data_IF_365348465997
#
_entry.id   IF_365348465997
#
_cell.length_a   1.000
_cell.length_b   1.000
_cell.length_c   1.000
_cell.angle_alpha   90.00
_cell.angle_beta   90.00
_cell.angle_gamma   90.00
#
_symmetry.space_group_name_H-M   'P 1'
#
loop_
_entity.id
_entity.type
_entity.pdbx_description
1 polymer ?
#
# COMPACT_ATOMS: atom_id res chain seq x y z
N UNK A 1 13.09 11.56 -14.88
CA UNK A 1 12.74 10.15 -13.58
C UNK A 1 13.95 9.82 -13.22
N UNK A 2 14.15 9.53 -11.64
CA UNK A 2 15.34 9.54 -11.39
C UNK A 2 14.90 7.69 -11.24
N UNK A 3 15.58 6.82 -11.41
CA UNK A 3 15.85 5.58 -11.56
C UNK A 3 15.82 4.76 -9.74
N UNK A 4 16.83 5.20 -9.21
CA UNK A 4 17.48 4.57 -7.79
C UNK A 4 16.33 5.24 -6.79
N UNK A 5 15.68 6.28 -6.58
CA UNK A 5 14.94 6.32 -5.72
C UNK A 5 13.45 5.75 -6.08
N UNK A 6 13.38 5.58 -7.60
CA UNK A 6 12.08 5.07 -8.03
C UNK A 6 11.80 3.36 -7.28
N UNK A 7 13.30 2.77 -7.81
CA UNK A 7 13.66 1.47 -7.46
C UNK A 7 13.32 1.29 -6.11
N UNK A 8 13.97 2.23 -4.96
CA UNK A 8 13.97 2.08 -3.47
C UNK A 8 12.92 2.38 -2.66
N UNK A 9 11.80 3.24 -3.49
CA UNK A 9 10.79 3.21 -2.98
C UNK A 9 9.57 1.92 -2.86
N UNK A 10 9.58 1.36 -4.74
CA UNK A 10 8.54 0.11 -5.27
C UNK A 10 9.23 -1.23 -3.88
N UNK A 11 10.77 -1.26 -3.60
CA UNK A 11 11.30 -2.29 -2.53
C UNK A 11 10.43 -1.52 -0.82
N UNK A 12 10.33 -0.46 -0.51
CA UNK A 12 9.93 -0.61 0.73
C UNK A 12 8.04 -0.74 0.22
N UNK A 13 7.86 -0.37 -0.18
CA UNK A 13 6.02 -0.71 -0.75
C UNK A 13 6.16 -2.20 -0.66
N UNK A 14 6.85 -3.09 -1.60
CA UNK A 14 7.21 -4.70 -1.60
C UNK A 14 6.80 -4.75 -0.19
N UNK A 15 7.83 -4.63 0.79
CA UNK A 15 8.04 -5.24 1.97
C UNK A 15 7.05 -4.76 2.80
N UNK A 16 6.15 -3.32 2.69
CA UNK A 16 5.08 -2.99 3.58
C UNK A 16 4.09 -3.67 2.61
N UNK A 17 3.53 -4.45 1.63
CA UNK A 17 2.43 -5.16 1.29
C UNK A 17 2.32 -6.59 1.98
N UNK A 18 3.90 -7.12 1.91
CA UNK A 18 4.01 -7.90 2.95
C UNK A 18 2.98 -8.41 3.93
N UNK A 19 3.46 -7.16 4.91
CA UNK A 19 2.88 -6.84 6.65
C UNK A 19 1.40 -6.73 6.00
N UNK A 20 0.94 -5.70 4.99
CA UNK A 20 -0.65 -5.82 4.61
C UNK A 20 -0.95 -7.20 4.85
N UNK A 21 -0.79 -7.56 3.70
CA UNK A 21 -1.27 -9.14 3.45
C UNK A 21 -1.11 -10.00 4.21
N UNK A 22 -0.41 -9.99 5.92
CA UNK A 22 0.21 -10.26 7.16
C UNK A 22 -1.75 -10.55 8.01
N UNK A 23 -1.56 -8.87 7.98
CA UNK A 23 -2.75 -8.42 8.48
C UNK A 23 -3.74 -8.53 8.02
N UNK A 24 -4.15 -8.66 6.58
CA UNK A 24 -5.06 -9.19 5.82
C UNK A 24 -5.46 -10.60 6.15
N UNK A 25 -4.75 -11.29 6.19
CA UNK A 25 -4.68 -13.11 6.82
C UNK A 25 -5.16 -13.07 8.09
N UNK A 26 -4.63 -12.91 9.04
CA UNK A 26 -4.64 -12.66 10.56
C UNK A 26 -6.49 -12.06 10.33
N UNK A 27 -6.58 -11.09 10.20
CA UNK A 27 -8.17 -10.67 10.18
C UNK A 27 -8.88 -11.46 9.76
N UNK A 28 -8.41 -11.76 8.48
CA UNK A 28 -9.67 -13.13 7.46
C UNK A 28 -9.98 -14.33 8.33
N UNK A 29 -8.62 -14.90 9.04
CA UNK A 29 -8.91 -15.70 9.50
C UNK A 29 -9.65 -15.79 11.25
N UNK A 30 -9.06 -14.84 12.03
CA UNK A 30 -9.21 -14.57 13.72
C UNK A 30 -10.51 -13.57 13.64
N UNK A 31 -11.12 -13.00 12.74
CA UNK A 31 -12.33 -12.04 12.77
C UNK A 31 -11.76 -10.47 12.77
N UNK A 32 -12.95 -9.74 12.64
CA UNK A 32 -11.94 -8.26 12.27
C UNK A 32 -11.97 -7.70 13.80
N UNK A 33 -12.30 -8.29 14.35
CA UNK A 33 -12.46 -7.71 16.34
C UNK A 33 -10.71 -8.05 16.85
N UNK A 34 -9.58 -9.23 15.67
CA UNK A 34 -8.50 -9.25 15.82
C UNK A 34 -7.72 -7.81 15.47
N UNK A 35 -8.17 -7.12 14.75
CA UNK A 35 -7.43 -5.73 14.32
C UNK A 35 -7.33 -5.07 15.97
N UNK A 36 -8.08 -5.42 17.09
CA UNK A 36 -7.69 -4.65 18.37
C UNK A 36 -6.16 -5.63 19.14
N UNK A 37 -5.96 -6.76 18.73
CA UNK A 37 -5.08 -7.46 19.00
C UNK A 37 -3.48 -6.59 18.80
N UNK A 38 -2.69 -6.91 20.02
CA UNK A 38 -1.29 -6.30 20.08
C UNK A 38 -0.70 -6.41 18.61
N UNK A 39 -0.54 -8.28 18.28
CA UNK A 39 -0.05 -8.48 17.30
C UNK A 39 -0.39 -7.42 16.13
N UNK A 40 -1.54 -7.22 15.63
CA UNK A 40 -2.11 -6.45 14.37
C UNK A 40 -2.05 -5.16 14.59
N UNK A 41 -1.72 -4.60 15.73
CA UNK A 41 -1.68 -3.16 16.24
C UNK A 41 0.17 -3.07 15.91
N UNK A 42 0.24 -3.80 16.64
CA UNK A 42 2.25 -3.83 15.86
C UNK A 42 2.48 -4.03 14.56
N UNK A 43 1.88 -4.90 13.49
CA UNK A 43 2.36 -5.21 12.33
C UNK A 43 1.26 -3.20 11.34
N UNK A 44 0.52 -3.30 11.91
CA UNK A 44 -0.08 -2.00 11.45
C UNK A 44 0.53 -0.40 11.57
N UNK A 45 1.19 -0.64 12.54
CA UNK A 45 2.07 0.76 13.34
C UNK A 45 3.33 0.66 12.20
N UNK A 46 4.18 -0.79 11.72
CA UNK A 46 4.88 -0.98 10.97
C UNK A 46 4.93 -0.37 9.59
N UNK A 47 3.68 -0.42 9.24
CA UNK A 47 3.00 -0.20 7.91
C UNK A 47 3.09 0.97 7.49
N UNK A 48 2.33 1.48 8.74
CA UNK A 48 2.06 3.32 8.93
C UNK A 48 3.88 3.93 8.74
N UNK A 49 4.86 3.57 9.75
CA UNK A 49 6.11 4.02 9.95
C UNK A 49 6.71 3.57 8.32
N UNK A 50 6.46 2.59 7.68
CA UNK A 50 7.04 2.16 6.05
C UNK A 50 6.88 3.16 5.22
N UNK A 51 5.99 3.74 5.26
CA UNK A 51 4.81 5.13 4.71
C UNK A 51 5.83 6.26 4.33
N UNK A 52 6.52 6.71 5.05
CA UNK A 52 7.15 7.90 5.42
C UNK A 52 8.27 7.54 4.74
N UNK A 53 9.49 6.57 4.37
CA UNK A 53 11.17 6.54 3.40
C UNK A 53 10.15 6.00 1.90
N UNK A 54 8.95 5.04 1.78
CA UNK A 54 8.52 5.34 0.41
C UNK A 54 8.19 6.41 0.15
N UNK A 55 7.17 7.21 0.81
CA UNK A 55 6.89 8.87 0.27
C UNK A 55 8.22 9.65 -0.14
N UNK A 56 9.19 9.74 0.74
CA UNK A 56 10.25 10.74 0.53
C UNK A 56 10.79 10.07 -0.89
N UNK A 57 10.96 8.37 -1.03
CA UNK A 57 12.23 8.07 -2.32
C UNK A 57 10.80 8.16 -3.42
N UNK A 58 9.54 8.07 -3.49
CA UNK A 58 8.78 8.80 -4.69
C UNK A 58 8.83 10.02 -4.98
N UNK A 59 8.93 11.11 -4.28
CA UNK A 59 9.14 12.34 -4.56
C UNK A 59 10.16 12.88 -4.50
N UNK A 60 11.05 11.82 -4.77
CA UNK A 60 12.93 12.01 -5.18
C UNK A 60 12.51 11.58 -6.56
N UNK A 61 11.58 10.57 -6.75
CA UNK A 61 12.36 10.41 -8.37
C UNK A 61 11.01 11.13 -9.25
N UNK A 62 11.06 12.06 -9.30
CA UNK A 62 10.57 13.19 -10.16
C UNK A 62 9.33 12.02 -11.08
N UNK A 63 8.38 11.81 -10.23
CA UNK A 63 7.37 10.56 -11.20
C UNK A 63 6.44 11.83 -12.28
N UNK A 64 5.90 10.92 -13.06
CA UNK A 64 4.75 11.53 -13.64
C UNK A 64 3.58 12.07 -12.67
N UNK A 65 2.38 13.79 -13.25
CA UNK A 65 1.69 13.88 -12.18
C UNK A 65 2.42 13.90 -10.85
N UNK A 66 3.29 14.55 -10.67
CA UNK A 66 3.89 14.31 -9.04
C UNK A 66 2.74 15.11 -8.14
N UNK A 67 2.21 16.40 -8.55
CA UNK A 67 0.99 16.62 -7.22
C UNK A 67 0.09 15.20 -6.49
N UNK A 68 0.27 14.43 -7.40
CA UNK A 68 -0.69 13.64 -6.62
C UNK A 68 0.63 12.87 -5.59
N UNK A 69 2.02 12.36 -5.66
CA UNK A 69 2.48 12.10 -4.83
C UNK A 69 2.71 13.13 -4.07
N UNK A 70 3.15 14.19 -3.99
CA UNK A 70 3.08 15.76 -3.53
C UNK A 70 2.19 15.63 -2.06
N UNK A 71 0.92 15.80 -2.64
CA UNK A 71 0.26 16.16 -1.44
C UNK A 71 -0.81 14.97 -1.04
N UNK A 72 -1.60 13.72 -1.69
CA UNK A 72 -2.18 12.34 -0.83
C UNK A 72 -1.15 12.06 0.10
N UNK A 73 -0.15 11.33 -0.53
CA UNK A 73 0.13 10.44 0.56
C UNK A 73 0.15 11.22 2.02
N UNK A 74 1.12 12.63 2.04
CA UNK A 74 1.32 13.15 3.50
C UNK A 74 -0.58 12.91 3.84
N UNK A 75 -1.49 13.45 3.28
CA UNK A 75 -2.67 13.30 3.94
C UNK A 75 -2.88 11.63 4.53
N UNK A 76 -2.80 11.15 3.47
CA UNK A 76 -3.24 9.59 3.78
C UNK A 76 -2.40 8.83 5.03
N UNK A 77 -1.10 9.22 5.36
CA UNK A 77 -0.36 9.52 6.64
C UNK A 77 -1.19 9.97 7.34
N UNK A 78 -1.33 11.21 7.67
CA UNK A 78 -2.54 11.85 8.45
C UNK A 78 -3.44 11.25 8.99
N UNK A 79 -4.54 10.69 7.97
CA UNK A 79 -5.61 10.20 8.25
C UNK A 79 -5.35 9.00 8.91
N UNK A 80 -4.62 7.67 8.29
CA UNK A 80 -4.31 6.61 8.87
C UNK A 80 -3.90 6.55 10.49
N UNK A 81 -2.40 8.34 10.47
CA UNK A 81 -2.00 7.91 12.21
C UNK A 81 -3.44 8.21 12.99
N UNK A 82 -4.32 9.20 13.14
CA UNK A 82 -5.47 9.22 13.75
C UNK A 82 -6.62 8.02 13.70
N UNK A 83 -6.32 7.33 12.76
CA UNK A 83 -7.10 6.25 12.93
C UNK A 83 -6.00 4.98 13.68
N UNK A 84 -4.80 5.27 13.89
CA UNK A 84 -4.13 4.17 14.83
C UNK A 84 -4.52 4.25 15.90
N UNK A 85 -4.57 5.89 16.29
CA UNK A 85 -4.20 6.01 18.08
C UNK A 85 -6.03 5.69 18.06
N UNK A 86 -6.62 6.33 17.43
CA UNK A 86 -8.35 5.54 17.84
C UNK A 86 -8.53 4.46 17.95
N UNK A 87 -7.93 3.36 17.11
CA UNK A 87 -7.39 1.96 17.53
C UNK A 87 -6.76 1.63 18.60
N UNK A 88 -5.83 2.43 18.89
CA UNK A 88 -5.33 1.61 20.39
C UNK A 88 -6.09 2.10 21.53
N UNK A 89 -7.20 3.05 21.42
CA UNK A 89 -8.26 3.53 22.38
C UNK A 89 -8.82 2.55 22.54
N UNK A 90 -8.81 1.24 21.49
CA UNK A 90 -9.91 0.07 21.10
C UNK A 90 -11.43 0.50 20.50
N UNK A 91 -11.68 1.60 19.70
CA UNK A 91 -12.44 2.54 19.13
C UNK A 91 -12.21 2.18 17.79
N UNK A 92 -13.47 0.97 17.40
CA UNK A 92 -13.42 0.42 16.02
C UNK A 92 -13.59 1.50 15.12
N UNK A 93 -14.26 3.00 15.15
CA UNK A 93 -14.11 3.99 14.19
C UNK A 93 -12.23 4.03 13.65
N UNK A 94 -11.19 4.27 14.69
CA UNK A 94 -10.18 3.86 14.13
C UNK A 94 -9.78 2.78 12.92
N UNK A 95 -10.27 1.91 12.79
CA UNK A 95 -10.15 1.17 11.25
C UNK A 95 -11.08 1.96 10.36
N UNK A 96 -12.38 2.04 10.71
CA UNK A 96 -12.61 2.43 9.62
C UNK A 96 -11.99 4.23 9.08
N UNK A 97 -11.30 4.59 9.90
CA UNK A 97 -10.49 6.08 9.49
C UNK A 97 -9.19 5.78 8.83
N UNK A 98 -8.60 4.62 9.15
CA UNK A 98 -7.95 3.95 8.35
C UNK A 98 -8.26 3.35 7.14
N UNK A 99 -9.55 2.81 6.96
CA UNK A 99 -9.91 2.14 5.30
C UNK A 99 -10.28 4.06 4.72
N UNK A 100 -10.75 4.65 5.15
CA UNK A 100 -10.53 6.18 4.35
C UNK A 100 -9.47 6.64 3.74
N UNK A 101 -8.35 6.38 4.65
CA UNK A 101 -6.51 7.01 4.46
C UNK A 101 -6.28 5.80 2.97
N UNK A 102 -6.55 4.53 3.60
CA UNK A 102 -6.20 3.65 2.38
C UNK A 102 -6.53 4.02 0.87
N UNK A 103 -7.78 4.69 1.20
CA UNK A 103 -8.97 5.50 -0.54
C UNK A 103 -7.69 6.46 -1.45
N UNK A 104 -7.03 7.09 -0.41
CA UNK A 104 -6.12 7.40 -1.35
C UNK A 104 -4.35 6.59 -2.20
N UNK A 105 -4.00 5.78 -1.31
CA UNK A 105 -3.54 5.02 -2.23
C UNK A 105 -3.46 4.78 -3.63
N UNK A 106 -4.92 3.98 -4.00
CA UNK A 106 -4.74 3.96 -5.56
C UNK A 106 -4.50 5.25 -6.28
N UNK A 107 -5.50 6.18 -5.86
CA UNK A 107 -5.05 7.47 -6.82
C UNK A 107 -3.52 8.23 -6.57
N UNK A 108 -2.29 8.23 -5.42
CA UNK A 108 -1.54 8.33 -5.53
C UNK A 108 -0.78 7.78 -6.52
N UNK A 109 -1.05 6.43 -6.35
CA UNK A 109 -0.51 5.30 -7.32
C UNK A 109 -0.75 5.62 -8.64
N UNK A 110 -1.54 6.10 -9.62
CA UNK A 110 -1.66 6.90 -10.32
C UNK A 110 -0.34 7.14 -11.00
N UNK A 111 0.12 8.13 -10.66
CA UNK A 111 1.76 8.91 -10.41
C UNK A 111 2.65 7.90 -10.58
N UNK A 112 2.53 7.13 -10.13
CA UNK A 112 3.89 5.25 -9.83
C UNK A 112 3.41 4.67 -11.22
N UNK A 113 1.84 4.52 -11.70
CA UNK A 113 1.40 3.39 -12.79
C UNK A 113 2.08 4.40 -14.21
N UNK A 114 1.54 5.64 -14.27
CA UNK A 114 1.94 6.56 -15.18
C UNK A 114 3.23 6.55 -15.24
N UNK A 115 4.33 6.24 -14.56
CA UNK A 115 5.90 6.01 -14.81
C UNK A 115 6.52 4.60 -14.90
N UNK A 116 6.02 3.76 -14.38
CA UNK A 116 6.48 2.35 -14.44
C UNK A 116 6.04 2.12 -16.19
N UNK A 117 4.44 2.04 -16.34
CA UNK A 117 3.78 1.99 -17.72
C UNK A 117 4.90 2.35 -18.76
N UNK A 118 5.76 3.22 -18.62
CA UNK A 118 6.45 4.02 -19.75
C UNK A 118 7.87 2.95 -19.99
N UNK A 119 8.03 2.17 -18.65
CA UNK A 119 9.06 1.29 -18.69
C UNK A 119 8.94 -0.09 -18.75
N UNK A 120 7.71 -0.75 -18.08
CA UNK A 120 7.40 -2.02 -18.11
C UNK A 120 5.69 -2.26 -17.61
N UNK A 121 4.89 -2.45 -18.49
CA UNK A 121 3.28 -2.35 -18.82
C UNK A 121 2.75 -2.81 -17.65
N UNK A 122 3.15 -4.40 -17.63
CA UNK A 122 2.22 -5.79 -17.54
C UNK A 122 2.17 -5.33 -15.89
N UNK A 123 3.79 -4.92 -14.94
CA UNK A 123 3.85 -4.48 -13.52
C UNK A 123 2.74 -3.05 -13.33
N UNK A 124 3.21 -2.50 -14.38
CA UNK A 124 2.60 -1.22 -14.29
C UNK A 124 1.06 -1.41 -13.81
N UNK A 125 0.16 -2.48 -14.67
CA UNK A 125 -1.15 -2.85 -14.89
C UNK A 125 -1.64 -3.65 -13.25
N UNK A 126 -0.52 -4.86 -13.06
CA UNK A 126 -0.79 -5.47 -11.92
C UNK A 126 -0.75 -4.67 -10.72
N UNK A 127 0.06 -3.91 -10.50
CA UNK A 127 0.17 -2.80 -9.51
C UNK A 127 -1.16 -1.87 -9.30
N UNK A 128 -1.35 -1.21 -10.06
CA UNK A 128 -2.06 -0.57 -10.22
C UNK A 128 -3.64 -1.01 -9.97
N UNK A 129 -4.21 -2.08 -10.59
CA UNK A 129 -5.31 -2.46 -10.70
C UNK A 129 -5.29 -3.56 -9.10
N UNK A 130 -4.36 -4.15 -8.85
CA UNK A 130 -4.00 -4.87 -7.68
C UNK A 130 -4.24 -3.53 -6.37
N UNK A 131 -3.66 -3.02 -6.45
CA UNK A 131 -3.99 -1.51 -5.60
C UNK A 131 -5.82 -1.40 -5.05
N UNK A 132 -6.03 -0.89 -6.40
CA UNK A 132 -7.53 -0.74 -6.68
C UNK A 132 -8.74 -1.76 -6.23
N UNK A 133 -8.36 -3.12 -6.10
CA UNK A 133 -9.14 -4.06 -5.64
C UNK A 133 -8.57 -4.22 -4.24
N UNK A 134 -7.96 -4.05 -4.29
CA UNK A 134 -7.35 -4.46 -2.38
C UNK A 134 -7.97 -2.99 -1.45
N UNK A 135 -8.27 -2.10 -2.27
CA UNK A 135 -8.89 -1.09 -1.80
C UNK A 135 -10.30 -0.89 -1.66
N UNK A 136 -11.03 -1.65 -2.80
CA UNK A 136 -12.38 -1.71 -2.96
C UNK A 136 -12.44 -2.87 -2.29
N UNK A 137 -11.67 -3.91 -1.68
CA UNK A 137 -12.20 -5.40 -0.60
C UNK A 137 -12.13 -4.66 0.44
N UNK A 138 -11.06 -3.32 1.23
CA UNK A 138 -11.32 -3.43 2.36
C UNK A 138 -12.93 -3.24 2.98
N UNK A 139 -13.50 -2.33 2.64
CA UNK A 139 -15.33 -2.74 3.55
C UNK A 139 -15.57 -4.08 3.51
N UNK A 140 -15.10 -5.26 2.58
CA UNK A 140 -15.62 -6.06 2.29
C UNK A 140 -15.57 -7.11 3.22
N UNK A 141 -14.36 -6.88 4.50
CA UNK A 141 -14.54 -7.36 5.92
C UNK A 141 -15.75 -7.21 6.68
N UNK A 142 -16.30 -6.29 6.70
CA UNK A 142 -17.71 -6.15 7.45
C UNK A 142 -18.40 -7.13 7.28
N UNK A 143 -18.58 -7.87 6.17
CA UNK A 143 -19.91 -8.99 5.64
C UNK A 143 -18.87 -10.08 5.31
N UNK A 144 -17.65 -10.42 6.19
CA UNK A 144 -16.93 -11.83 6.09
C UNK A 144 -16.77 -12.00 4.88
N UNK A 145 -16.33 -10.99 4.09
CA UNK A 145 -15.54 -11.59 2.30
C UNK A 145 -14.14 -11.02 2.47
N UNK A 146 -12.96 -11.18 3.37
CA UNK A 146 -11.57 -11.00 3.31
C UNK A 146 -10.93 -11.53 1.91
N UNK A 147 -11.22 -12.35 0.90
CA UNK A 147 -10.93 -12.87 0.11
C UNK A 147 -9.89 -11.85 -0.98
N UNK A 148 -11.15 -10.65 -1.37
CA UNK A 148 -11.49 -9.81 -2.06
C UNK A 148 -9.83 -9.01 -1.67
N UNK A 149 -10.03 -8.56 -0.64
CA UNK A 149 -8.61 -7.39 -0.44
C UNK A 149 -7.36 -8.25 -0.40
N UNK A 150 -7.06 -9.62 -0.16
CA UNK A 150 -6.36 -10.38 -0.07
C UNK A 150 -5.75 -11.11 -1.47
N UNK A 151 -6.61 -10.95 -2.33
CA UNK A 151 -6.17 -11.18 -3.68
C UNK A 151 -6.24 -10.05 -4.73
N UNK A 152 -6.20 -8.68 -4.14
CA UNK A 152 -6.10 -7.28 -4.59
C UNK A 152 -4.06 -7.12 -4.43
N UNK A 153 -4.32 -7.21 -3.03
CA UNK A 153 -2.61 -6.76 -2.17
C UNK A 153 -1.55 -8.41 -2.75
N UNK A 154 -2.22 -9.07 -3.13
CA UNK A 154 -1.12 -10.57 -3.77
C UNK A 154 -1.48 -9.64 -4.61
N UNK A 155 -2.53 -9.54 -6.25
CA UNK A 155 -1.74 -9.08 -7.57
C UNK A 155 -0.83 -7.81 -7.09
N UNK A 156 -0.76 -7.39 -6.59
CA UNK A 156 -0.11 -5.82 -6.23
C UNK A 156 1.44 -6.47 -6.25
N UNK A 157 1.48 -7.09 -5.32
CA UNK A 157 3.20 -7.95 -5.09
C UNK A 157 3.33 -8.35 -6.08
N UNK A 158 2.39 -9.31 -6.56
CA UNK A 158 3.01 -9.92 -8.12
C UNK A 158 3.65 -8.82 -9.00
N UNK A 159 3.05 -7.48 -9.11
CA UNK A 159 3.53 -6.19 -9.99
C UNK A 159 4.68 -6.00 -9.47
N UNK A 160 4.67 -5.63 -8.51
CA UNK A 160 6.27 -4.94 -7.68
C UNK A 160 7.06 -5.79 -8.11
N UNK A 161 6.96 -7.44 -7.81
CA UNK A 161 8.15 -8.05 -7.89
C UNK A 161 8.40 -8.48 -9.45
N UNK A 162 7.34 -8.24 -10.10
CA UNK A 162 7.93 -8.35 -11.72
C UNK A 162 8.54 -6.78 -12.02
N UNK A 163 7.99 -5.84 -11.38
CA UNK A 163 9.06 -4.56 -11.79
C UNK A 163 10.29 -4.56 -11.55
N UNK A 164 10.35 -5.09 -10.32
CA UNK A 164 11.75 -5.64 -9.29
C UNK A 164 12.50 -5.89 -10.00
N UNK A 165 12.05 -7.51 -10.47
CA UNK A 165 13.05 -8.39 -11.40
C UNK A 165 13.55 -7.56 -12.70
N UNK A 166 12.72 -6.94 -13.20
CA UNK A 166 13.17 -6.15 -14.76
C UNK A 166 14.04 -5.23 -14.82
N UNK A 167 13.99 -4.71 -13.40
CA UNK A 167 14.59 -3.36 -13.03
C UNK A 167 16.21 -3.94 -12.81
N UNK A 168 16.29 -5.34 -12.40
CA UNK A 168 17.47 -5.78 -11.80
C UNK A 168 18.33 -6.32 -13.14
N UNK A 169 17.75 -7.35 -13.99
CA UNK A 169 18.00 -7.53 -14.94
C UNK A 169 18.63 -6.81 -16.12
N UNK A 170 17.82 -5.74 -15.96
CA UNK A 170 18.03 -4.51 -16.54
C UNK A 170 19.60 -3.48 -16.54
N UNK A 171 19.89 -3.43 -15.35
CA UNK A 171 20.30 -2.95 -14.82
C UNK A 171 22.00 -2.64 -14.91
N UNK A 172 22.36 -4.50 -14.93
CA UNK A 172 23.43 -5.37 -15.14
C UNK A 172 24.39 -5.30 -16.63
N UNK A 173 23.19 -4.52 -16.82
CA UNK A 173 23.63 -4.42 -18.51
C UNK A 173 24.09 -3.05 -19.12
#
# INVERSE_FOLDING_TARGET
>A
MSMKPLIIGNIISLIAAFFILSILFLLGICGLDFAFNNITKILMWIVWILAFPAYLEYRKSSLKASYLINYLPPIAILITFIGLVLLMEGKFLGLEIIVLGYILEPISGISIYLSIKNIQKFSAYLFFYGAVIYTIGLPFYLINIPEIAIIGDLIKIIGLLYFMRFMITNSSQ
#
